data_IF_095492664168
#
_entry.id   IF_095492664168
#
_cell.length_a   1.000
_cell.length_b   1.000
_cell.length_c   1.000
_cell.angle_alpha   90.00
_cell.angle_beta   90.00
_cell.angle_gamma   90.00
#
_symmetry.space_group_name_H-M   'P 1'
#
loop_
_entity.id
_entity.type
_entity.pdbx_description
1 polymer ?
#
# COMPACT_ATOMS: atom_id res chain seq x y z
N UNK A 1 -46.38 22.11 20.34
CA UNK A 1 -45.39 21.79 21.00
C UNK A 1 -44.40 20.70 19.81
N UNK A 2 -43.77 21.79 19.35
CA UNK A 2 -43.71 21.88 17.47
C UNK A 2 -43.10 20.58 17.08
N UNK A 3 -43.51 19.64 16.57
CA UNK A 3 -42.52 18.73 15.74
C UNK A 3 -41.31 19.27 14.72
N UNK A 4 -39.64 19.05 14.94
CA UNK A 4 -39.02 19.65 14.21
C UNK A 4 -38.80 18.44 13.40
N UNK A 5 -39.14 19.09 12.53
CA UNK A 5 -38.82 18.44 10.87
C UNK A 5 -37.84 18.12 10.44
N UNK A 6 -36.94 16.96 9.90
CA UNK A 6 -35.87 16.84 9.64
C UNK A 6 -35.66 17.37 7.77
N UNK A 7 -34.99 18.33 7.46
CA UNK A 7 -34.81 19.21 6.40
C UNK A 7 -34.74 20.14 6.17
N UNK A 8 -33.25 20.99 6.49
CA UNK A 8 -32.83 21.95 6.17
C UNK A 8 -31.23 21.57 6.45
N UNK A 9 -30.60 21.13 5.24
CA UNK A 9 -29.22 21.29 5.45
C UNK A 9 -29.16 21.74 3.88
N UNK A 10 -29.03 22.59 3.19
CA UNK A 10 -29.16 23.10 1.65
C UNK A 10 -27.55 23.33 1.97
N UNK A 11 -26.42 22.36 2.35
CA UNK A 11 -24.81 22.90 2.03
C UNK A 11 -24.62 22.43 0.65
N UNK A 12 -24.75 23.76 0.28
CA UNK A 12 -23.64 23.60 -1.34
C UNK A 12 -22.26 23.64 -0.98
N UNK A 13 -21.45 22.65 -1.53
CA UNK A 13 -20.50 22.44 -1.25
C UNK A 13 -19.50 23.47 -1.70
N UNK A 14 -18.69 24.33 -1.30
CA UNK A 14 -17.70 25.30 -2.05
C UNK A 14 -17.11 24.86 -2.84
N UNK A 15 -17.14 25.26 -4.17
CA UNK A 15 -15.95 25.17 -5.19
C UNK A 15 -14.64 24.97 -4.50
N UNK A 16 -13.71 23.97 -5.12
CA UNK A 16 -12.42 23.96 -4.56
C UNK A 16 -11.55 25.55 -5.16
N UNK A 17 -10.16 25.34 -3.98
CA UNK A 17 -9.37 26.50 -4.41
C UNK A 17 -8.81 26.39 -5.87
N UNK A 18 -8.64 24.85 -6.37
CA UNK A 18 -8.25 24.44 -7.57
C UNK A 18 -9.15 23.70 -8.35
N UNK A 19 -8.27 23.82 -9.88
CA UNK A 19 -9.54 23.38 -10.88
C UNK A 19 -9.68 21.40 -11.08
N UNK A 20 -8.09 20.68 -10.12
CA UNK A 20 -8.49 19.48 -10.00
C UNK A 20 -9.28 18.80 -9.06
N UNK A 21 -9.26 17.52 -9.59
CA UNK A 21 -10.38 16.35 -8.78
C UNK A 21 -10.02 16.42 -7.60
N UNK A 22 -10.48 16.50 -6.53
CA UNK A 22 -10.64 16.46 -5.20
C UNK A 22 -10.05 14.90 -4.70
N UNK A 23 -10.61 13.96 -4.95
CA UNK A 23 -10.19 12.73 -5.09
C UNK A 23 -8.70 12.16 -5.61
N UNK A 24 -8.39 12.38 -6.79
CA UNK A 24 -7.46 12.11 -7.29
C UNK A 24 -6.20 13.11 -6.43
N UNK A 25 -6.08 14.08 -5.37
CA UNK A 25 -5.20 14.50 -4.23
C UNK A 25 -5.08 13.41 -3.03
N UNK A 26 -6.71 13.13 -2.83
CA UNK A 26 -6.56 12.01 -1.63
C UNK A 26 -5.54 11.33 -1.96
N UNK A 27 -5.28 10.38 -2.93
CA UNK A 27 -5.42 9.22 -3.11
C UNK A 27 -3.60 9.41 -3.79
N UNK A 28 -3.00 10.34 -3.26
CA UNK A 28 -1.91 11.14 -3.58
C UNK A 28 -0.89 10.32 -3.25
N UNK A 29 -0.31 9.73 -3.31
CA UNK A 29 1.31 8.99 -2.09
C UNK A 29 2.23 9.65 -1.82
N UNK A 30 3.22 9.31 -0.71
CA UNK A 30 3.76 9.83 -0.19
C UNK A 30 4.66 9.85 -1.03
N UNK A 31 5.82 11.18 -1.33
CA UNK A 31 6.71 11.23 -2.37
C UNK A 31 8.28 10.67 -2.01
N UNK A 32 8.68 9.54 -3.11
CA UNK A 32 9.69 8.97 -2.31
C UNK A 32 11.54 9.98 -2.58
N UNK A 33 11.63 10.04 -2.14
CA UNK A 33 12.92 11.42 -1.80
C UNK A 33 14.54 9.89 -1.81
N UNK A 34 14.35 8.83 -1.64
CA UNK A 34 14.96 7.86 -1.97
C UNK A 34 15.68 7.59 -3.07
N UNK A 35 14.41 7.58 -4.26
CA UNK A 35 14.99 7.20 -5.32
C UNK A 35 16.07 8.12 -6.19
N UNK A 36 16.53 7.58 -7.69
CA UNK A 36 17.77 8.30 -8.46
C UNK A 36 17.46 8.17 -9.97
N UNK A 37 17.70 9.31 -10.69
CA UNK A 37 17.86 8.84 -11.72
C UNK A 37 18.73 7.40 -12.50
N UNK A 38 18.59 6.73 -13.03
CA UNK A 38 19.56 5.63 -12.87
C UNK A 38 19.62 5.06 -15.23
N UNK A 39 18.48 5.06 -16.02
CA UNK A 39 18.99 4.84 -16.92
C UNK A 39 19.16 6.13 -17.83
N UNK A 40 20.14 6.14 -18.56
CA UNK A 40 20.32 6.71 -19.96
C UNK A 40 19.34 7.68 -20.05
N UNK A 41 18.12 7.61 -20.22
CA UNK A 41 17.18 8.30 -20.75
C UNK A 41 17.03 8.77 -19.32
N UNK A 42 16.25 8.52 -17.98
CA UNK A 42 16.00 9.59 -16.83
C UNK A 42 17.53 10.53 -16.41
N UNK A 43 18.47 9.71 -16.94
CA UNK A 43 20.18 10.75 -16.66
C UNK A 43 19.61 12.17 -17.76
N UNK A 44 19.41 11.88 -18.60
CA UNK A 44 18.59 12.90 -19.56
C UNK A 44 18.00 13.80 -19.68
N UNK A 45 17.06 13.27 -19.17
CA UNK A 45 15.57 13.79 -18.74
C UNK A 45 16.25 15.08 -17.48
N UNK A 46 17.00 14.42 -16.26
CA UNK A 46 17.69 14.89 -15.14
C UNK A 46 17.95 16.62 -15.25
N UNK A 47 19.44 15.94 -16.41
CA UNK A 47 20.09 17.44 -17.46
C UNK A 47 19.42 18.40 -17.93
N UNK A 48 18.13 17.86 -18.86
CA UNK A 48 17.36 18.97 -19.39
C UNK A 48 16.68 19.68 -18.35
N UNK A 49 15.89 19.22 -17.27
CA UNK A 49 15.60 20.07 -16.46
C UNK A 49 16.02 20.71 -15.58
N UNK A 50 17.53 20.59 -15.34
CA UNK A 50 18.63 20.80 -14.56
C UNK A 50 19.00 22.50 -14.75
N UNK A 51 19.53 22.30 -16.21
CA UNK A 51 19.50 23.25 -17.43
C UNK A 51 18.39 24.58 -17.17
N UNK A 52 17.18 23.84 -17.38
CA UNK A 52 15.72 25.13 -17.52
C UNK A 52 15.69 25.31 -16.43
N UNK A 53 16.32 25.00 -15.13
CA UNK A 53 15.77 25.39 -13.99
C UNK A 53 17.00 26.45 -13.60
N UNK A 54 18.04 26.43 -14.02
CA UNK A 54 19.43 27.22 -13.95
C UNK A 54 18.99 28.64 -13.81
N UNK A 55 18.30 29.25 -14.36
CA UNK A 55 18.16 30.60 -14.47
C UNK A 55 17.31 30.89 -13.03
N UNK A 56 16.65 29.85 -12.61
CA UNK A 56 15.98 30.62 -11.53
C UNK A 56 16.08 30.06 -9.79
N UNK A 57 17.52 29.54 -9.89
CA UNK A 57 18.24 28.45 -9.00
C UNK A 57 19.40 28.82 -8.18
N UNK A 58 19.84 29.36 -9.46
CA UNK A 58 21.04 29.80 -8.84
C UNK A 58 21.29 31.81 -9.08
N UNK A 59 22.88 32.12 -8.43
CA UNK A 59 22.74 33.25 -8.52
C UNK A 59 23.44 33.82 -9.74
N UNK A 60 22.93 34.62 -10.40
CA UNK A 60 23.47 34.60 -11.74
C UNK A 60 24.88 35.19 -11.61
N UNK A 61 26.18 35.21 -12.70
CA UNK A 61 27.08 35.78 -12.38
C UNK A 61 27.24 37.15 -12.96
N UNK A 62 28.21 38.13 -12.53
CA UNK A 62 27.95 39.50 -13.38
C UNK A 62 28.71 38.82 -14.46
N UNK A 63 28.16 40.11 -15.23
CA UNK A 63 28.24 39.68 -16.66
C UNK A 63 29.72 39.89 -17.17
N UNK A 64 30.86 40.50 -16.34
CA UNK A 64 31.59 40.24 -16.80
C UNK A 64 33.01 39.11 -16.47
N UNK A 65 32.38 38.19 -15.45
CA UNK A 65 33.11 36.87 -15.14
C UNK A 65 33.47 35.86 -16.47
N UNK A 66 34.50 36.34 -16.83
CA UNK A 66 35.06 35.14 -17.84
C UNK A 66 35.43 33.87 -17.29
N UNK A 67 34.37 32.63 -17.70
CA UNK A 67 34.17 31.43 -18.00
C UNK A 67 34.17 30.68 -16.51
N UNK A 68 33.53 31.38 -14.87
CA UNK A 68 32.99 30.80 -13.80
C UNK A 68 32.63 29.19 -13.97
N UNK A 69 33.35 28.45 -13.64
CA UNK A 69 33.00 27.35 -13.19
C UNK A 69 31.83 27.04 -12.87
N UNK A 70 30.90 26.21 -13.05
CA UNK A 70 29.56 26.50 -12.32
C UNK A 70 29.55 25.07 -11.19
N UNK A 71 30.05 26.25 -10.14
CA UNK A 71 30.41 25.31 -9.19
C UNK A 71 28.91 25.36 -8.13
N UNK A 72 28.34 23.99 -8.20
CA UNK A 72 27.52 23.65 -8.05
C UNK A 72 26.31 22.85 -8.82
N UNK A 73 26.76 22.24 -10.00
CA UNK A 73 26.20 21.53 -11.64
C UNK A 73 26.20 20.53 -10.95
N UNK A 74 27.09 19.63 -10.60
CA UNK A 74 26.67 18.28 -9.33
C UNK A 74 25.71 18.13 -8.32
N UNK A 75 26.18 19.31 -7.80
CA UNK A 75 25.04 19.34 -6.65
C UNK A 75 23.16 19.51 -7.32
N UNK A 76 23.03 20.52 -8.17
CA UNK A 76 21.88 20.89 -8.62
C UNK A 76 21.36 19.36 -9.38
N UNK A 77 22.04 18.82 -10.25
CA UNK A 77 22.07 17.68 -10.93
C UNK A 77 21.48 16.33 -10.09
N UNK A 78 22.06 16.24 -9.15
CA UNK A 78 22.22 15.22 -7.57
C UNK A 78 20.14 15.77 -7.07
N UNK A 79 19.92 16.93 -6.72
CA UNK A 79 19.34 17.03 -5.76
C UNK A 79 17.70 17.31 -6.71
N UNK A 80 17.89 17.63 -7.96
CA UNK A 80 16.84 17.73 -9.04
C UNK A 80 16.53 16.27 -9.62
N UNK A 81 17.69 15.12 -9.58
CA UNK A 81 17.43 14.08 -9.76
C UNK A 81 16.71 13.20 -9.07
N UNK A 82 17.18 13.34 -7.68
CA UNK A 82 16.05 12.49 -6.84
C UNK A 82 14.68 13.47 -6.42
N UNK A 83 14.39 14.63 -6.88
CA UNK A 83 12.96 15.87 -6.87
C UNK A 83 12.63 14.69 -8.27
N UNK A 84 13.04 14.58 -9.32
CA UNK A 84 12.13 14.25 -10.80
C UNK A 84 11.92 12.47 -10.45
N UNK A 85 13.19 12.04 -9.75
CA UNK A 85 13.12 10.40 -9.40
C UNK A 85 11.33 10.07 -8.58
N UNK A 86 11.57 10.46 -7.47
CA UNK A 86 10.43 10.68 -6.61
C UNK A 86 8.65 10.87 -7.89
N UNK A 87 8.83 11.82 -7.88
CA UNK A 87 7.82 12.36 -9.06
C UNK A 87 7.76 11.21 -10.29
N UNK A 88 8.53 11.00 -10.83
CA UNK A 88 8.72 10.32 -11.90
C UNK A 88 8.16 9.09 -12.40
N UNK A 89 8.25 8.53 -11.20
CA UNK A 89 7.91 7.08 -10.71
C UNK A 89 6.41 6.52 -10.98
N UNK A 90 5.68 7.46 -11.02
CA UNK A 90 4.77 7.08 -11.27
C UNK A 90 3.56 8.41 -11.77
N UNK A 91 4.60 9.21 -13.21
CA UNK A 91 3.96 10.19 -13.68
C UNK A 91 3.32 9.97 -14.70
N UNK A 92 3.26 8.42 -15.60
CA UNK A 92 2.33 8.13 -16.86
C UNK A 92 1.23 7.70 -16.26
N UNK A 93 1.42 7.27 -14.94
CA UNK A 93 -0.09 6.91 -14.31
C UNK A 93 -0.98 8.17 -13.55
N UNK A 94 -0.36 9.59 -14.18
CA UNK A 94 -0.93 10.26 -13.64
C UNK A 94 -1.45 10.98 -11.59
N UNK A 95 -0.46 10.23 -11.11
CA UNK A 95 -0.82 10.15 -9.63
C UNK A 95 -0.05 11.07 -9.14
N UNK A 96 -0.74 12.16 -8.29
CA UNK A 96 -0.44 12.71 -7.69
C UNK A 96 0.56 12.49 -6.18
N UNK A 97 1.58 13.34 -5.75
CA UNK A 97 2.81 12.70 -4.61
C UNK A 97 2.36 13.88 -4.09
N UNK A 98 2.28 13.53 -2.90
CA UNK A 98 2.02 14.53 -1.45
C UNK A 98 3.64 14.31 -0.43
N UNK A 99 3.72 15.91 -0.37
CA UNK A 99 5.21 16.14 0.32
C UNK A 99 4.87 16.91 1.05
N UNK A 100 5.06 17.26 2.49
CA UNK A 100 5.12 18.44 3.34
C UNK A 100 5.91 19.74 3.09
N UNK A 101 4.96 20.82 3.03
CA UNK A 101 5.93 22.27 2.81
C UNK A 101 6.34 22.64 3.96
N UNK A 102 6.04 22.09 5.03
CA UNK A 102 6.67 22.99 6.48
C UNK A 102 8.21 22.09 6.86
N UNK A 103 9.50 22.95 7.05
CA UNK A 103 10.70 22.51 7.22
C UNK A 103 10.44 21.54 8.59
N UNK A 104 9.59 22.20 9.48
CA UNK A 104 9.95 21.98 11.12
C UNK A 104 9.23 20.38 11.41
N UNK A 105 8.37 20.01 10.18
CA UNK A 105 7.97 18.40 10.47
C UNK A 105 8.63 17.36 10.32
N UNK A 106 8.01 16.10 10.80
CA UNK A 106 8.22 14.57 11.18
C UNK A 106 8.85 14.19 9.46
N UNK A 107 8.20 14.75 8.54
CA UNK A 107 8.62 14.44 6.88
C UNK A 107 10.61 15.51 6.67
N UNK A 108 10.63 16.43 6.76
CA UNK A 108 11.93 16.97 7.06
C UNK A 108 12.66 16.58 8.51
N UNK A 109 12.23 15.66 9.56
CA UNK A 109 12.92 15.68 10.64
C UNK A 109 14.32 15.18 10.09
N UNK A 110 15.30 15.56 10.78
CA UNK A 110 16.83 14.78 11.16
C UNK A 110 16.51 12.84 10.87
N UNK A 111 15.92 12.66 11.36
CA UNK A 111 15.87 10.81 11.70
C UNK A 111 15.07 10.26 10.86
N UNK A 112 15.10 11.07 9.56
CA UNK A 112 14.67 10.46 7.97
C UNK A 112 16.10 10.27 7.22
N UNK A 113 16.75 11.46 7.65
CA UNK A 113 17.88 10.78 7.44
C UNK A 113 18.11 10.99 5.15
N UNK A 114 17.24 11.83 4.44
CA UNK A 114 15.98 12.10 3.55
C UNK A 114 18.02 12.99 2.75
N UNK A 115 18.59 12.08 1.26
CA UNK A 115 19.16 12.50 0.18
C UNK A 115 19.45 14.15 -0.03
N UNK A 116 17.79 14.95 0.42
CA UNK A 116 17.69 16.44 0.32
C UNK A 116 16.81 17.14 1.16
N UNK A 117 17.58 18.31 1.47
CA UNK A 117 16.77 18.98 2.66
C UNK A 117 15.53 20.05 2.00
N UNK A 118 15.10 19.77 3.18
CA UNK A 118 13.71 21.07 2.43
C UNK A 118 13.38 22.17 1.98
N UNK A 119 14.69 22.80 2.16
CA UNK A 119 14.95 24.16 1.81
C UNK A 119 15.24 23.98 -0.04
N UNK A 120 16.18 22.74 0.25
CA UNK A 120 16.73 22.91 -1.07
C UNK A 120 15.83 22.11 -2.16
N UNK A 121 15.16 21.15 -1.48
CA UNK A 121 13.83 20.88 -2.23
C UNK A 121 12.73 21.60 -3.37
N UNK A 122 12.45 22.81 -2.15
CA UNK A 122 11.27 23.45 -2.53
C UNK A 122 12.13 24.86 -3.05
N UNK A 123 13.40 24.72 -3.12
CA UNK A 123 13.79 25.77 -4.19
C UNK A 123 13.98 25.53 -5.80
N UNK A 124 13.95 24.05 -5.77
CA UNK A 124 14.28 23.23 -6.90
C UNK A 124 12.73 23.03 -7.52
N UNK A 125 12.01 22.42 -6.83
CA UNK A 125 10.42 22.06 -6.66
C UNK A 125 9.71 23.64 -7.50
N UNK A 126 9.78 24.61 -6.68
CA UNK A 126 9.42 25.76 -7.08
C UNK A 126 10.02 26.43 -8.25
N UNK A 127 11.09 26.26 -8.95
CA UNK A 127 11.79 26.28 -10.40
C UNK A 127 10.99 26.16 -11.08
N UNK A 128 10.46 24.50 -10.77
CA UNK A 128 10.58 23.77 -11.83
C UNK A 128 8.63 24.08 -11.67
N UNK A 129 7.87 24.33 -10.81
CA UNK A 129 6.37 24.79 -11.06
C UNK A 129 6.29 26.39 -11.90
N UNK A 130 7.53 26.87 -11.35
CA UNK A 130 7.19 28.38 -12.37
C UNK A 130 7.75 28.17 -13.70
N UNK A 131 7.96 27.28 -13.89
CA UNK A 131 8.68 26.61 -15.77
C UNK A 131 7.48 26.12 -16.16
N UNK A 132 6.21 25.35 -15.45
CA UNK A 132 5.15 24.88 -15.51
C UNK A 132 5.44 23.38 -15.95
N UNK A 133 6.76 22.59 -15.43
CA UNK A 133 7.18 21.31 -15.51
C UNK A 133 6.33 20.22 -14.24
N UNK A 134 5.87 21.08 -13.25
CA UNK A 134 5.32 20.09 -12.11
C UNK A 134 4.02 21.15 -12.15
N UNK A 135 2.87 20.57 -11.71
CA UNK A 135 1.48 20.69 -11.47
C UNK A 135 1.55 20.53 -9.69
N UNK A 136 1.25 21.99 -8.92
CA UNK A 136 1.33 22.39 -7.68
C UNK A 136 -0.13 22.59 -6.90
N UNK A 137 -0.44 21.64 -5.58
CA UNK A 137 -1.44 21.95 -4.81
C UNK A 137 -1.00 22.51 -3.58
N UNK A 138 -1.30 23.62 -3.09
CA UNK A 138 -0.70 24.23 -1.94
C UNK A 138 -1.16 23.21 -0.30
N UNK A 139 -0.35 22.55 0.23
CA UNK A 139 -0.79 21.70 1.26
C UNK A 139 -2.26 22.75 2.65
N UNK A 140 -1.35 24.08 3.03
CA UNK A 140 -2.41 24.35 3.74
C UNK A 140 -3.42 25.06 3.35
N UNK A 141 -3.59 24.78 1.92
CA UNK A 141 -4.85 25.69 1.31
C UNK A 141 -6.40 25.10 0.71
N UNK A 142 -5.79 24.11 0.58
CA UNK A 142 -7.19 23.23 -0.46
C UNK A 142 -8.14 22.53 0.91
N UNK A 143 -9.36 23.00 0.56
CA UNK A 143 -10.38 22.59 0.99
C UNK A 143 -10.75 21.65 0.40
N UNK A 144 -11.24 20.49 0.89
CA UNK A 144 -12.00 19.17 0.23
C UNK A 144 -13.55 19.57 0.01
N UNK A 145 -13.90 18.68 -0.88
CA UNK A 145 -15.44 18.81 -1.32
C UNK A 145 -16.54 18.95 0.02
N UNK A 146 -15.84 19.40 1.34
CA UNK A 146 -17.26 19.91 2.44
C UNK A 146 -16.22 20.93 3.21
N UNK A 147 -15.71 21.84 2.43
CA UNK A 147 -14.91 22.83 2.90
C UNK A 147 -14.13 22.82 3.50
N UNK A 148 -13.80 21.42 4.43
CA UNK A 148 -12.41 21.46 5.84
C UNK A 148 -11.12 21.78 5.20
N UNK A 149 -10.35 21.93 5.56
CA UNK A 149 -8.90 22.68 4.99
C UNK A 149 -8.15 20.77 5.70
N UNK A 150 -8.02 20.19 4.74
CA UNK A 150 -6.99 18.95 4.66
C UNK A 150 -5.59 18.80 4.82
N UNK A 151 -4.87 18.38 5.84
CA UNK A 151 -3.21 18.33 5.36
C UNK A 151 -2.27 19.80 5.68
N UNK A 152 -1.11 18.73 6.14
CA UNK A 152 -0.18 20.06 5.79
C UNK A 152 0.83 19.74 4.55
N UNK A 153 0.43 19.09 3.82
CA UNK A 153 0.96 18.34 3.07
C UNK A 153 0.98 18.90 1.48
N UNK A 154 1.37 19.28 0.66
CA UNK A 154 1.35 19.72 -1.07
C UNK A 154 1.16 18.57 -1.45
N UNK A 155 0.50 18.94 -3.19
CA UNK A 155 0.14 17.79 -3.79
C UNK A 155 1.17 18.52 -4.90
N UNK A 156 1.90 17.24 -5.69
CA UNK A 156 3.00 17.46 -6.43
C UNK A 156 2.40 16.71 -7.83
N UNK A 157 2.52 16.69 -9.10
CA UNK A 157 2.55 15.77 -10.58
C UNK A 157 3.49 16.43 -11.27
N UNK A 158 4.26 15.50 -12.36
CA UNK A 158 4.31 15.99 -13.41
C UNK A 158 3.37 16.53 -13.98
N UNK A 159 3.57 17.32 -15.06
CA UNK A 159 2.65 18.15 -15.94
C UNK A 159 2.90 17.69 -16.90
N UNK A 160 1.82 17.79 -17.96
CA UNK A 160 1.65 16.68 -19.50
C UNK A 160 3.39 17.30 -20.30
N UNK A 161 3.93 18.65 -19.80
CA UNK A 161 5.02 18.87 -20.71
C UNK A 161 5.90 18.53 -20.38
N UNK A 162 6.45 17.69 -18.50
CA UNK A 162 7.27 17.22 -18.14
C UNK A 162 7.48 15.66 -18.85
N UNK A 163 5.85 14.96 -18.78
CA UNK A 163 6.00 13.42 -19.45
C UNK A 163 6.09 13.83 -20.80
N UNK A 164 5.92 15.03 -21.89
CA UNK A 164 6.66 15.50 -23.13
C UNK A 164 7.67 15.04 -23.32
N UNK A 165 8.69 15.91 -22.14
CA UNK A 165 10.01 15.80 -22.31
C UNK A 165 10.60 14.60 -21.70
N UNK A 166 10.19 13.60 -21.19
CA UNK A 166 10.22 12.49 -20.20
C UNK A 166 10.32 11.34 -21.70
N UNK A 167 9.42 11.25 -22.13
CA UNK A 167 8.67 10.55 -23.82
C UNK A 167 9.79 10.62 -24.37
N UNK A 168 10.27 12.22 -24.49
CA UNK A 168 11.56 12.32 -25.73
C UNK A 168 12.83 12.05 -25.29
N UNK A 169 12.75 11.74 -23.95
CA UNK A 169 14.10 11.24 -23.72
C UNK A 169 14.43 9.53 -23.83
N UNK A 170 12.55 8.93 -24.03
CA UNK A 170 12.94 7.32 -23.74
C UNK A 170 12.50 6.69 -22.39
N UNK A 171 11.69 7.49 -21.85
CA UNK A 171 12.06 7.13 -19.84
C UNK A 171 10.60 5.93 -20.33
N UNK A 172 10.84 5.34 -19.48
CA UNK A 172 10.05 3.85 -19.56
C UNK A 172 8.40 4.38 -19.04
N UNK A 173 7.22 4.12 -19.51
CA UNK A 173 6.29 3.99 -19.08
C UNK A 173 5.72 2.49 -18.07
N UNK A 174 6.35 1.54 -18.91
CA UNK A 174 6.10 -0.15 -18.30
C UNK A 174 7.28 -0.16 -17.59
N UNK A 175 8.16 0.40 -17.37
CA UNK A 175 9.32 -0.22 -15.99
C UNK A 175 9.89 1.09 -15.57
N UNK A 176 9.18 1.69 -14.72
CA UNK A 176 9.66 2.96 -14.56
C UNK A 176 10.71 2.62 -12.84
N UNK A 177 10.73 1.74 -12.59
CA UNK A 177 11.78 1.13 -11.92
C UNK A 177 13.32 1.06 -12.19
N UNK A 178 12.85 1.10 -13.85
CA UNK A 178 14.84 0.82 -14.07
C UNK A 178 15.04 2.15 -14.40
N UNK A 179 14.22 3.13 -14.71
CA UNK A 179 14.87 4.55 -15.23
C UNK A 179 14.92 5.48 -13.27
N UNK A 180 13.93 4.67 -12.79
CA UNK A 180 13.99 5.86 -11.55
C UNK A 180 14.32 5.10 -10.16
N UNK A 181 15.15 4.54 -10.03
CA UNK A 181 15.83 3.25 -8.98
C UNK A 181 15.46 3.84 -7.71
N UNK A 182 15.07 2.98 -6.82
CA UNK A 182 15.39 3.24 -5.14
C UNK A 182 16.77 2.90 -4.78
N UNK A 183 17.76 3.89 -4.17
CA UNK A 183 18.88 3.90 -3.78
C UNK A 183 18.89 3.93 -2.48
N UNK A 184 18.52 4.87 -1.94
CA UNK A 184 18.50 5.73 -0.61
C UNK A 184 17.40 5.50 -0.07
N UNK A 185 16.37 4.29 1.06
CA UNK A 185 15.49 4.16 1.21
C UNK A 185 15.30 4.87 2.52
N UNK A 186 13.96 5.72 2.28
CA UNK A 186 14.23 6.79 3.82
C UNK A 186 13.49 5.70 4.66
N UNK A 187 14.67 5.88 5.79
CA UNK A 187 14.38 4.99 7.13
C UNK A 187 12.73 4.95 7.62
N UNK A 188 12.08 3.94 8.44
CA UNK A 188 11.18 3.77 9.04
C UNK A 188 11.39 4.16 10.30
N UNK A 189 10.62 5.13 10.74
CA UNK A 189 10.71 5.26 12.36
C UNK A 189 10.55 3.90 13.28
N UNK A 190 11.15 3.80 14.38
CA UNK A 190 11.16 2.29 14.68
C UNK A 190 9.67 2.49 15.54
N UNK A 191 8.96 1.47 15.68
CA UNK A 191 7.59 1.29 16.98
C UNK A 191 8.25 0.86 18.26
N UNK A 192 7.43 1.73 18.78
CA UNK A 192 7.70 1.03 20.61
C UNK A 192 7.56 -0.11 20.86
N UNK A 193 5.95 -0.12 20.28
CA UNK A 193 5.42 -1.72 20.30
C UNK A 193 4.75 -2.55 18.75
N UNK A 194 5.55 -3.84 18.80
CA UNK A 194 5.71 -4.68 17.84
C UNK A 194 4.06 -5.29 17.18
N UNK A 195 3.27 -5.41 18.50
CA UNK A 195 1.72 -5.80 18.33
C UNK A 195 1.56 -4.64 18.87
N UNK A 196 0.09 -4.41 18.05
CA UNK A 196 -0.92 -3.44 18.04
C UNK A 196 -2.36 -4.11 18.18
N UNK A 197 -3.49 -4.11 18.85
CA UNK A 197 -4.90 -4.44 18.63
C UNK A 197 -5.41 -2.49 18.37
N UNK A 198 -5.98 -2.33 16.90
CA UNK A 198 -6.56 -1.00 17.14
C UNK A 198 -7.72 -1.56 16.73
N UNK A 199 -9.17 -0.48 17.79
CA UNK A 199 -10.12 -0.74 18.06
C UNK A 199 -10.95 -1.10 17.04
N UNK A 200 -12.05 -1.53 17.46
CA UNK A 200 -12.94 -1.76 16.07
C UNK A 200 -13.61 -0.27 15.19
N UNK A 201 -13.79 -0.31 14.30
CA UNK A 201 -13.92 0.73 13.79
C UNK A 201 -15.73 1.09 13.18
N UNK A 202 -15.60 2.22 13.33
CA UNK A 202 -17.16 2.75 13.60
C UNK A 202 -18.09 2.93 12.29
N UNK A 203 -19.13 2.58 12.63
CA UNK A 203 -20.09 3.48 11.50
C UNK A 203 -20.52 4.54 11.55
N UNK A 204 -20.60 5.26 10.53
CA UNK A 204 -20.71 6.82 10.46
C UNK A 204 -21.80 7.09 9.02
N UNK A 205 -23.18 7.69 8.92
CA UNK A 205 -23.53 7.22 7.86
C UNK A 205 -23.99 6.22 7.17
N UNK A 206 -23.65 5.64 7.40
CA UNK A 206 -23.57 3.87 6.64
C UNK A 206 -22.70 3.48 6.30
N UNK A 207 -21.17 4.09 6.47
CA UNK A 207 -20.25 3.60 5.75
C UNK A 207 -19.13 3.22 7.46
N UNK A 208 -18.32 2.16 6.94
CA UNK A 208 -17.56 1.85 8.23
C UNK A 208 -15.99 3.01 7.91
N UNK A 209 -15.54 3.63 8.83
CA UNK A 209 -14.73 4.55 9.19
C UNK A 209 -13.89 3.98 10.06
N UNK A 210 -12.54 4.28 9.87
CA UNK A 210 -11.32 3.84 11.02
C UNK A 210 -12.03 4.59 12.76
N UNK A 211 -11.95 4.11 13.65
CA UNK A 211 -12.00 4.79 14.99
C UNK A 211 -10.82 5.86 14.98
N UNK A 212 -10.72 7.22 15.13
CA UNK A 212 -10.67 8.32 14.87
C UNK A 212 -9.18 8.24 16.22
N UNK A 213 -8.28 8.07 15.67
CA UNK A 213 -7.07 7.97 16.61
C UNK A 213 -7.07 8.61 18.02
N UNK A 214 -7.73 9.54 18.53
CA UNK A 214 -8.24 10.58 19.63
C UNK A 214 -9.13 9.38 20.73
N UNK A 215 -7.50 8.96 21.66
CA UNK A 215 -8.35 8.20 22.64
C UNK A 215 -9.31 8.73 23.43
N UNK A 216 -10.61 7.76 23.22
CA UNK A 216 -11.62 7.50 24.64
C UNK A 216 -12.13 6.05 24.06
N UNK A 217 -11.72 5.32 25.09
CA UNK A 217 -12.16 4.13 25.29
C UNK A 217 -13.26 4.08 25.81
N UNK A 218 -14.58 3.65 24.63
CA UNK A 218 -15.52 3.41 25.13
C UNK A 218 -15.31 2.31 26.08
N UNK A 219 -15.99 2.74 27.39
CA UNK A 219 -15.37 1.81 28.85
C UNK A 219 -16.00 0.08 28.79
N UNK A 220 -16.42 -0.31 27.66
CA UNK A 220 -17.23 -1.76 27.68
C UNK A 220 -16.46 -2.16 26.01
N UNK A 221 -15.42 -1.56 25.76
CA UNK A 221 -15.04 -1.45 23.98
C UNK A 221 -12.92 -1.44 24.20
N UNK A 222 -12.51 -1.82 25.56
CA UNK A 222 -11.37 -1.87 25.48
C UNK A 222 -10.59 -3.24 24.51
N UNK A 223 -9.88 -2.71 23.73
CA UNK A 223 -9.19 -4.21 22.80
C UNK A 223 -8.69 -5.63 23.78
N UNK A 224 -8.61 -6.67 23.35
CA UNK A 224 -7.78 -7.31 24.41
C UNK A 224 -6.56 -7.33 24.00
N UNK A 225 -5.63 -7.47 24.94
CA UNK A 225 -4.19 -6.91 24.87
C UNK A 225 -3.83 -8.71 23.85
N UNK A 226 -2.70 -7.84 23.12
CA UNK A 226 -2.01 -9.31 22.09
C UNK A 226 -1.61 -10.27 22.87
N UNK A 227 -1.44 -11.34 22.49
CA UNK A 227 -0.86 -12.76 22.68
C UNK A 227 0.40 -12.78 23.35
N UNK A 228 0.81 -12.82 24.34
CA UNK A 228 2.56 -13.16 24.43
C UNK A 228 3.16 -13.97 23.48
N UNK A 229 2.75 -15.04 22.78
CA UNK A 229 3.04 -15.69 21.94
C UNK A 229 3.73 -14.75 21.05
N UNK A 230 2.64 -14.00 20.22
CA UNK A 230 2.87 -13.32 18.95
C UNK A 230 3.49 -12.42 19.07
N UNK A 231 3.36 -12.04 20.62
CA UNK A 231 5.07 -10.71 20.65
C UNK A 231 6.24 -11.08 20.87
N UNK A 232 6.46 -12.89 21.30
CA UNK A 232 7.86 -13.26 21.49
C UNK A 232 8.11 -13.98 19.84
N UNK A 233 7.00 -14.24 18.92
CA UNK A 233 7.01 -14.32 17.79
C UNK A 233 7.91 -13.44 16.45
N UNK A 234 7.46 -12.38 16.88
CA UNK A 234 7.57 -10.48 16.81
C UNK A 234 8.97 -10.16 16.52
N UNK A 235 9.46 -10.14 18.44
CA UNK A 235 10.63 -10.24 18.97
C UNK A 235 11.79 -10.79 17.80
N UNK A 236 11.25 -12.25 17.71
CA UNK A 236 12.15 -13.46 16.76
C UNK A 236 12.24 -12.63 15.54
N UNK A 237 11.23 -12.77 14.57
CA UNK A 237 11.06 -11.86 13.45
C UNK A 237 12.28 -11.23 13.42
N UNK A 238 12.19 -10.16 14.01
CA UNK A 238 12.91 -8.77 13.98
C UNK A 238 14.08 -8.86 14.45
N UNK A 239 14.58 -9.42 15.43
CA UNK A 239 15.85 -9.80 15.74
C UNK A 239 16.57 -10.35 14.82
N UNK A 240 16.12 -11.91 13.84
CA UNK A 240 17.10 -12.65 12.95
C UNK A 240 16.93 -11.47 11.72
N UNK A 241 16.08 -10.80 11.17
CA UNK A 241 16.01 -8.92 10.49
C UNK A 241 17.03 -8.33 10.59
N UNK A 242 17.12 -8.26 11.50
CA UNK A 242 18.35 -6.93 12.23
C UNK A 242 19.57 -7.45 11.74
N UNK A 243 20.03 -8.85 11.53
CA UNK A 243 21.06 -9.62 11.61
C UNK A 243 21.53 -9.85 9.74
N UNK A 244 20.53 -9.41 8.90
CA UNK A 244 20.72 -9.82 7.36
C UNK A 244 20.72 -8.50 6.35
N UNK A 245 21.75 -8.54 5.73
CA UNK A 245 22.16 -7.62 4.53
C UNK A 245 21.03 -7.42 3.72
N UNK A 246 19.90 -6.42 3.85
CA UNK A 246 18.53 -6.38 2.64
C UNK A 246 19.09 -4.91 2.21
N UNK A 247 18.77 -5.49 1.09
CA UNK A 247 18.62 -3.84 0.15
C UNK A 247 17.85 -4.04 -0.97
N UNK A 248 17.62 -2.90 -1.79
CA UNK A 248 16.81 -2.61 -2.72
C UNK A 248 15.24 -2.24 -2.49
N UNK A 249 14.69 -2.32 -0.66
CA UNK A 249 13.61 -1.64 0.16
C UNK A 249 14.72 -0.69 1.39
N UNK A 250 13.28 -0.10 1.94
CA UNK A 250 13.83 0.83 3.23
C UNK A 250 13.88 -0.63 4.65
N UNK A 251 15.03 -0.55 5.31
CA UNK A 251 15.51 -2.00 6.51
C UNK A 251 13.71 -1.77 7.05
N UNK A 252 13.07 -3.14 7.20
CA UNK A 252 12.43 -3.77 7.56
C UNK A 252 11.49 -2.70 8.98
N UNK A 253 10.78 -2.44 9.36
CA UNK A 253 10.17 -1.89 10.16
C UNK A 253 8.72 -2.67 10.55
N UNK A 254 8.92 -3.28 11.09
CA UNK A 254 7.21 -4.74 11.16
C UNK A 254 6.37 -4.31 12.19
N UNK A 255 4.80 -4.29 12.35
CA UNK A 255 4.28 -4.08 13.53
C UNK A 255 3.17 -4.95 12.79
N UNK A 256 3.03 -6.23 13.64
CA UNK A 256 0.96 -7.08 13.83
C UNK A 256 -0.07 -6.39 14.41
N UNK A 257 -0.57 -5.78 13.06
CA UNK A 257 -1.88 -5.14 13.82
C UNK A 257 -3.02 -6.39 13.69
N UNK A 258 -3.80 -6.22 14.09
CA UNK A 258 -5.05 -6.50 14.84
C UNK A 258 -6.27 -6.02 15.10
N UNK A 259 -7.36 -6.35 14.67
CA UNK A 259 -8.74 -5.12 15.21
C UNK A 259 -9.75 -5.90 15.82
N UNK A 260 -9.67 -4.82 17.34
CA UNK A 260 -10.71 -5.10 17.96
C UNK A 260 -10.19 -6.07 19.11
N UNK A 261 -10.11 -7.20 18.75
CA UNK A 261 -9.75 -8.78 19.61
C UNK A 261 -8.46 -9.66 18.78
N UNK A 262 -7.80 -10.46 19.20
CA UNK A 262 -6.57 -11.18 18.84
C UNK A 262 -6.93 -12.19 17.56
N UNK A 263 -8.52 -12.49 17.71
CA UNK A 263 -8.95 -13.56 16.80
C UNK A 263 -9.25 -12.73 15.59
N UNK A 264 -9.20 -11.35 14.99
CA UNK A 264 -9.61 -10.80 13.95
C UNK A 264 -7.90 -9.75 13.67
N UNK A 265 -8.03 -10.17 12.48
CA UNK A 265 -6.28 -9.57 10.89
C UNK A 265 -5.56 -10.25 11.41
N UNK A 266 -4.62 -9.64 12.17
CA UNK A 266 -3.33 -10.02 12.46
C UNK A 266 -2.01 -10.18 11.64
N UNK A 267 -2.44 -9.41 10.22
CA UNK A 267 -1.50 -9.41 9.39
C UNK A 267 -0.23 -8.61 10.28
N UNK A 268 0.93 -8.99 9.59
CA UNK A 268 2.18 -8.33 10.14
C UNK A 268 2.70 -7.13 8.65
N UNK A 269 2.68 -6.06 9.34
CA UNK A 269 2.68 -4.49 8.29
C UNK A 269 4.49 -4.44 8.24
N UNK A 270 4.73 -3.97 7.23
CA UNK A 270 6.13 -3.27 7.17
C UNK A 270 5.42 -1.77 6.97
N UNK A 271 6.00 -0.52 7.69
CA UNK A 271 6.03 0.65 7.74
C UNK A 271 7.19 1.52 6.89
N UNK A 272 6.78 2.73 6.97
CA UNK A 272 7.57 3.51 6.11
C UNK A 272 7.15 3.55 4.40
N UNK A 273 7.71 4.73 3.57
CA UNK A 273 7.02 5.13 2.34
C UNK A 273 7.73 4.09 1.47
N UNK A 274 9.30 4.05 1.69
CA UNK A 274 9.71 3.23 0.71
C UNK A 274 9.80 1.44 1.02
N UNK A 275 8.75 1.11 1.89
CA UNK A 275 8.42 -0.37 2.17
C UNK A 275 8.49 -1.41 1.34
N UNK A 276 9.04 -2.75 1.31
CA UNK A 276 8.88 -3.45 0.39
C UNK A 276 7.16 -4.02 0.26
N UNK A 277 6.56 -4.06 1.24
CA UNK A 277 5.13 -4.42 1.34
C UNK A 277 4.04 -3.47 0.49
N UNK A 278 4.23 -2.10 0.53
CA UNK A 278 3.51 -1.18 -0.27
C UNK A 278 3.98 -0.02 -0.87
N UNK A 279 5.42 0.22 -0.37
CA UNK A 279 6.15 0.91 -1.21
C UNK A 279 6.69 0.99 -2.73
N UNK A 280 6.60 -0.65 -3.02
CA UNK A 280 7.46 -1.62 -4.10
C UNK A 280 6.31 -2.06 -4.85
N UNK A 281 6.08 -1.84 -6.46
CA UNK A 281 5.30 -2.90 -7.23
C UNK A 281 6.44 -3.97 -7.41
N UNK A 282 4.86 -5.53 -8.08
CA UNK A 282 5.60 -6.75 -8.07
C UNK A 282 7.15 -6.98 -8.33
N UNK A 283 7.24 -5.91 -9.90
CA UNK A 283 8.72 -6.00 -10.59
C UNK A 283 9.77 -5.82 -9.76
N UNK A 284 9.59 -4.58 -9.02
CA UNK A 284 10.84 -3.61 -8.15
C UNK A 284 11.31 -4.48 -6.95
N UNK A 285 10.29 -5.02 -6.72
CA UNK A 285 10.46 -6.35 -5.32
C UNK A 285 11.27 -7.15 -5.69
N UNK A 286 11.80 -7.94 -6.79
CA UNK A 286 12.53 -8.39 -7.71
C UNK A 286 13.85 -7.63 -7.48
N UNK A 287 14.22 -6.79 -7.18
CA UNK A 287 15.57 -6.55 -7.39
C UNK A 287 16.11 -5.92 -5.76
N UNK A 288 15.18 -6.70 -4.85
CA UNK A 288 15.49 -6.93 -3.63
C UNK A 288 16.41 -8.18 -3.12
N UNK A 289 17.50 -7.87 -2.80
CA UNK A 289 18.10 -9.18 -2.14
C UNK A 289 18.22 -9.14 -0.96
N UNK A 290 18.35 -10.35 -0.05
CA UNK A 290 18.83 -10.82 1.22
C UNK A 290 20.40 -11.26 1.64
N UNK A 291 21.10 -10.69 2.13
CA UNK A 291 22.80 -11.08 2.26
C UNK A 291 23.11 -10.66 0.69
N UNK A 292 22.97 -10.45 -0.16
CA UNK A 292 23.48 -10.48 -1.42
C UNK A 292 22.66 -11.39 -2.19
N UNK A 293 22.26 -12.34 -1.79
CA UNK A 293 20.90 -13.23 -2.61
C UNK A 293 19.51 -12.68 -3.14
N UNK A 294 19.51 -12.95 -4.31
CA UNK A 294 18.22 -12.37 -5.11
C UNK A 294 16.62 -12.91 -4.17
N UNK A 295 15.72 -12.59 -4.43
CA UNK A 295 14.78 -13.21 -3.42
C UNK A 295 13.35 -13.44 -4.45
N UNK A 296 12.34 -14.31 -3.83
CA UNK A 296 11.50 -14.77 -4.29
C UNK A 296 10.56 -15.00 -3.75
N UNK A 297 9.12 -14.45 -4.07
CA UNK A 297 7.98 -14.38 -3.25
C UNK A 297 7.52 -15.88 -4.17
N UNK A 298 6.67 -16.10 -2.37
CA UNK A 298 5.99 -17.64 -2.03
C UNK A 298 5.19 -17.59 -1.74
N UNK A 299 3.84 -17.66 -2.95
CA UNK A 299 2.45 -16.85 -2.28
C UNK A 299 1.69 -18.67 -2.22
N UNK A 300 0.55 -18.14 -1.42
CA UNK A 300 -0.72 -18.89 -1.09
C UNK A 300 -1.83 -18.79 -1.95
N UNK A 301 -1.64 -19.44 -3.21
CA UNK A 301 -2.56 -19.24 -3.94
C UNK A 301 -3.91 -19.29 -3.77
N UNK A 302 -5.03 -18.25 -4.17
CA UNK A 302 -6.36 -17.66 -4.10
C UNK A 302 -6.28 -17.73 -2.38
N UNK A 303 -5.85 -17.26 -1.38
CA UNK A 303 -5.98 -17.54 0.03
C UNK A 303 -7.06 -17.57 0.21
N UNK A 304 -8.32 -16.06 0.56
CA UNK A 304 -9.02 -16.47 0.82
C UNK A 304 -10.57 -17.09 0.20
N UNK A 305 -10.09 -17.84 -0.71
CA UNK A 305 -11.08 -18.71 -1.37
C UNK A 305 -10.50 -20.25 -1.14
N UNK A 306 -8.97 -20.65 -0.48
CA UNK A 306 -8.72 -21.31 -0.27
C UNK A 306 -8.79 -22.19 1.03
N UNK A 307 -8.48 -20.91 1.89
CA UNK A 307 -9.43 -21.09 3.43
C UNK A 307 -10.32 -21.20 3.72
N UNK A 308 -11.36 -20.71 3.16
CA UNK A 308 -12.72 -20.48 3.28
C UNK A 308 -13.53 -22.00 2.63
N UNK A 309 -12.61 -22.93 1.44
CA UNK A 309 -13.49 -24.08 1.22
C UNK A 309 -12.41 -24.63 2.10
N UNK A 310 -11.06 -24.60 2.76
CA UNK A 310 -10.88 -25.82 4.17
C UNK A 310 -11.70 -25.87 5.10
N UNK A 311 -12.14 -24.80 5.41
CA UNK A 311 -12.89 -24.20 6.86
C UNK A 311 -14.24 -24.52 6.55
N UNK A 312 -14.66 -24.74 4.97
CA UNK A 312 -16.26 -25.43 4.93
C UNK A 312 -15.89 -26.90 4.27
N UNK A 313 -14.61 -27.75 4.44
CA UNK A 313 -14.79 -28.67 4.19
C UNK A 313 -14.91 -29.32 2.77
N UNK A 314 -14.80 -28.50 1.66
CA UNK A 314 -15.22 -28.48 0.53
C UNK A 314 -14.06 -28.51 -0.32
N UNK A 315 -14.15 -29.40 -1.79
CA UNK A 315 -12.83 -29.79 -1.77
C UNK A 315 -11.67 -28.51 -2.95
N UNK A 316 -10.93 -28.70 -2.57
CA UNK A 316 -9.96 -27.45 -3.40
C UNK A 316 -9.81 -27.85 -4.57
N UNK A 317 -9.79 -26.14 -5.23
CA UNK A 317 -9.62 -26.69 -6.70
C UNK A 317 -8.46 -27.10 -7.52
N UNK A 318 -7.92 -27.80 -8.14
CA UNK A 318 -6.83 -28.30 -8.98
C UNK A 318 -6.21 -27.60 -10.21
N UNK A 319 -7.23 -26.75 -10.79
CA UNK A 319 -6.82 -25.73 -12.10
C UNK A 319 -7.44 -24.23 -11.16
N UNK A 320 -6.88 -23.22 -12.21
CA UNK A 320 -7.30 -21.86 -11.67
C UNK A 320 -8.26 -21.87 -11.01
N UNK A 321 -8.64 -21.53 -9.92
CA UNK A 321 -9.37 -20.81 -8.70
C UNK A 321 -10.52 -20.11 -9.15
N UNK A 322 -10.49 -19.26 -10.52
CA UNK A 322 -11.46 -18.02 -10.68
C UNK A 322 -11.82 -18.34 -11.78
N UNK A 323 -11.83 -19.73 -13.03
CA UNK A 323 -12.17 -20.37 -14.02
C UNK A 323 -13.69 -20.77 -13.72
N UNK A 324 -14.43 -19.96 -13.67
CA UNK A 324 -15.81 -20.43 -12.94
C UNK A 324 -17.03 -20.81 -14.70
N UNK A 325 -17.97 -22.09 -14.49
CA UNK A 325 -18.16 -22.76 -15.45
C UNK A 325 -19.02 -21.16 -16.51
N UNK A 326 -18.86 -21.62 -17.82
CA UNK A 326 -19.80 -20.28 -18.19
C UNK A 326 -19.41 -19.16 -18.66
N UNK A 327 -18.35 -18.69 -18.20
CA UNK A 327 -17.63 -17.29 -18.15
C UNK A 327 -16.27 -17.28 -19.08
N UNK A 328 -15.83 -16.69 -19.48
CA UNK A 328 -15.00 -16.30 -20.71
C UNK A 328 -13.57 -16.16 -19.43
N UNK A 329 -12.49 -17.06 -20.18
CA UNK A 329 -11.48 -16.95 -19.40
C UNK A 329 -11.10 -15.22 -19.22
N UNK A 330 -10.95 -14.35 -20.13
CA UNK A 330 -10.63 -13.09 -19.98
C UNK A 330 -11.33 -11.97 -19.03
N UNK A 331 -12.62 -12.74 -18.31
CA UNK A 331 -13.23 -12.02 -17.34
C UNK A 331 -12.21 -12.24 -15.96
N UNK A 332 -11.45 -12.86 -15.70
CA UNK A 332 -11.21 -13.27 -14.47
C UNK A 332 -10.58 -12.32 -13.99
N UNK A 333 -10.23 -11.09 -14.05
CA UNK A 333 -9.64 -10.00 -13.49
C UNK A 333 -11.56 -9.62 -12.76
N UNK A 334 -12.45 -9.58 -13.55
CA UNK A 334 -13.31 -9.21 -13.06
C UNK A 334 -14.09 -10.25 -11.52
N UNK A 335 -13.50 -11.46 -12.46
CA UNK A 335 -14.00 -12.51 -11.39
C UNK A 335 -13.00 -12.65 -10.21
N UNK A 336 -11.86 -12.54 -10.36
CA UNK A 336 -11.23 -11.93 -9.06
C UNK A 336 -11.69 -11.04 -7.98
N UNK A 337 -11.75 -10.17 -8.63
CA UNK A 337 -12.26 -8.81 -7.96
C UNK A 337 -13.84 -8.54 -7.61
N UNK A 338 -14.92 -9.63 -7.87
CA UNK A 338 -16.29 -10.01 -7.14
C UNK A 338 -15.53 -11.07 -5.96
N UNK A 339 -14.53 -12.18 -6.07
CA UNK A 339 -14.24 -12.47 -4.82
C UNK A 339 -14.03 -11.75 -3.56
N UNK A 340 -12.83 -11.14 -3.97
CA UNK A 340 -12.06 -9.88 -3.09
C UNK A 340 -13.34 -9.06 -2.42
N UNK A 341 -14.83 -8.98 -3.14
CA UNK A 341 -15.71 -8.22 -2.72
C UNK A 341 -16.66 -9.16 -1.80
N UNK A 342 -16.82 -10.56 -1.73
CA UNK A 342 -17.74 -11.50 -1.54
C UNK A 342 -17.00 -11.57 -0.15
N UNK A 343 -16.09 -11.93 0.00
CA UNK A 343 -15.68 -12.11 1.75
C UNK A 343 -15.05 -10.86 2.32
N UNK A 344 -15.30 -9.49 1.57
CA UNK A 344 -14.92 -8.33 2.56
C UNK A 344 -16.62 -8.27 3.41
N UNK A 345 -17.63 -8.54 2.10
CA UNK A 345 -18.67 -8.18 2.49
C UNK A 345 -19.31 -9.66 3.33
N UNK A 346 -18.55 -10.87 3.38
CA UNK A 346 -19.27 -12.30 3.50
C UNK A 346 -20.62 -12.33 3.02
N UNK A 347 -20.50 -12.55 1.47
CA UNK A 347 -22.03 -13.15 0.58
C UNK A 347 -21.86 -12.03 -0.46
N UNK A 348 -23.41 -12.21 -1.28
CA UNK A 348 -23.46 -11.68 -2.29
C UNK A 348 -23.09 -10.42 -2.42
N UNK A 349 -22.50 -10.24 -3.54
CA UNK A 349 -22.07 -9.02 -4.50
C UNK A 349 -23.03 -8.69 -5.55
N UNK A 350 -24.09 -7.71 -4.91
CA UNK A 350 -25.66 -7.06 -5.88
C UNK A 350 -24.78 -6.10 -6.88
N UNK A 351 -23.84 -5.44 -6.56
CA UNK A 351 -23.43 -4.42 -7.14
C UNK A 351 -21.80 -4.06 -7.00
N UNK A 352 -21.05 -4.07 -7.64
CA UNK A 352 -19.65 -3.00 -8.00
C UNK A 352 -19.95 -1.82 -7.26
N UNK A 353 -19.03 -1.60 -6.17
CA UNK A 353 -18.95 -0.41 -5.54
C UNK A 353 -18.32 0.79 -6.40
N UNK A 354 -19.17 2.15 -6.07
CA UNK A 354 -18.13 3.14 -7.03
C UNK A 354 -16.60 3.25 -6.91
N UNK A 355 -16.47 3.81 -8.35
CA UNK A 355 -14.78 3.81 -8.01
C UNK A 355 -14.38 2.39 -8.70
N UNK A 356 -15.40 1.13 -8.63
CA UNK A 356 -14.58 -0.49 -9.26
C UNK A 356 -14.18 0.61 -10.72
N UNK A 357 -12.96 0.03 -11.21
CA UNK A 357 -12.78 0.58 -12.54
C UNK A 357 -13.19 -0.28 -13.60
N UNK A 358 -13.46 0.38 -14.79
CA UNK A 358 -14.47 0.32 -15.97
C UNK A 358 -14.12 -0.48 -16.88
N UNK A 359 -13.57 -1.10 -16.50
CA UNK A 359 -12.74 -2.52 -17.50
C UNK A 359 -13.28 -3.43 -16.64
N UNK A 360 -13.75 -3.53 -15.52
CA UNK A 360 -13.87 -4.77 -14.73
C UNK A 360 -15.87 -4.58 -14.54
N UNK A 361 -16.30 -3.24 -13.95
CA UNK A 361 -17.44 -2.84 -13.89
C UNK A 361 -18.64 -3.37 -15.08
N UNK A 362 -17.95 -2.99 -16.40
CA UNK A 362 -18.31 -2.98 -17.53
C UNK A 362 -18.33 -4.35 -18.37
N UNK A 363 -17.38 -5.28 -18.10
CA UNK A 363 -16.96 -6.17 -18.31
C UNK A 363 -18.61 -7.36 -18.35
N UNK A 364 -18.61 -7.44 -17.04
CA UNK A 364 -19.82 -8.64 -16.29
C UNK A 364 -20.67 -8.48 -15.51
N UNK A 365 -21.69 -8.41 -15.17
CA UNK A 365 -22.65 -8.20 -13.59
C UNK A 365 -22.11 -9.08 -12.53
N UNK A 366 -22.34 -8.63 -11.63
CA UNK A 366 -21.95 -9.33 -10.42
C UNK A 366 -22.58 -10.38 -10.14
N UNK A 367 -23.72 -10.65 -10.35
CA UNK A 367 -24.76 -11.53 -9.90
C UNK A 367 -24.84 -12.86 -11.13
N UNK A 368 -23.69 -12.53 -12.53
CA UNK A 368 -23.97 -13.61 -13.04
C UNK A 368 -22.20 -14.45 -12.68
N UNK A 369 -21.67 -13.83 -12.41
CA UNK A 369 -20.38 -14.08 -11.57
C UNK A 369 -21.13 -15.27 -10.25
N UNK A 370 -21.54 -14.74 -9.44
CA UNK A 370 -22.13 -15.16 -8.35
C UNK A 370 -22.95 -16.63 -8.57
N UNK A 371 -24.18 -16.74 -9.93
CA UNK A 371 -24.35 -17.72 -10.20
C UNK A 371 -23.14 -19.08 -10.38
N UNK A 372 -22.40 -18.65 -11.57
CA UNK A 372 -20.59 -19.63 -11.72
C UNK A 372 -20.17 -19.92 -10.54
N UNK A 373 -20.10 -18.59 -9.56
CA UNK A 373 -19.07 -19.31 -8.20
C UNK A 373 -20.07 -20.19 -7.36
N UNK A 374 -21.10 -20.39 -7.33
CA UNK A 374 -22.00 -20.89 -6.12
C UNK A 374 -22.53 -22.16 -7.20
N UNK A 375 -22.49 -22.15 -8.76
CA UNK A 375 -22.45 -23.34 -9.25
C UNK A 375 -21.31 -24.54 -9.25
N UNK A 376 -19.83 -23.65 -9.23
CA UNK A 376 -18.62 -24.11 -9.11
C UNK A 376 -18.76 -25.02 -7.69
N UNK A 377 -18.64 -23.74 -6.34
CA UNK A 377 -18.41 -23.89 -4.75
C UNK A 377 -19.78 -23.89 -4.27
N UNK A 378 -20.61 -24.70 -4.20
CA UNK A 378 -21.77 -24.39 -3.63
C UNK A 378 -21.80 -24.16 -1.79
N UNK A 379 -20.58 -24.95 -1.12
CA UNK A 379 -20.22 -24.42 -0.23
C UNK A 379 -20.50 -23.35 0.56
N UNK A 380 -19.80 -22.11 -0.60
CA UNK A 380 -19.54 -20.60 -0.05
C UNK A 380 -21.07 -20.52 0.26
N UNK A 381 -22.17 -20.63 -0.37
CA UNK A 381 -23.61 -20.41 0.00
C UNK A 381 -23.40 -20.01 2.02
N UNK A 382 -22.97 -21.17 2.76
CA UNK A 382 -22.77 -21.18 3.63
C UNK A 382 -21.94 -20.61 4.74
N UNK A 383 -20.90 -19.56 3.58
CA UNK A 383 -19.82 -18.70 4.15
C UNK A 383 -19.80 -18.24 5.46
N UNK A 384 -20.81 -17.60 6.03
CA UNK A 384 -21.21 -17.21 7.43
C UNK A 384 -20.92 -18.13 8.47
N UNK A 385 -20.92 -19.49 8.31
CA UNK A 385 -20.80 -20.17 9.47
C UNK A 385 -19.24 -20.64 9.82
N UNK A 386 -18.59 -20.23 8.81
CA UNK A 386 -17.00 -20.52 9.01
C UNK A 386 -16.78 -19.77 10.51
N UNK A 387 -17.12 -18.74 10.48
CA UNK A 387 -16.67 -17.76 11.96
C UNK A 387 -17.42 -18.32 13.12
N UNK A 388 -16.27 -18.53 14.32
CA UNK A 388 -16.70 -19.56 15.55
C UNK A 388 -17.76 -18.46 16.04
N UNK A 389 -18.55 -18.80 16.73
CA UNK A 389 -19.85 -18.00 17.55
C UNK A 389 -18.71 -17.65 19.02
N UNK A 390 -17.61 -17.55 19.30
CA UNK A 390 -17.06 -16.99 20.27
C UNK A 390 -16.48 -15.65 19.70
N UNK A 391 -15.95 -15.50 18.62
CA UNK A 391 -15.06 -14.51 17.90
C UNK A 391 -16.97 -13.88 17.38
N UNK A 392 -17.37 -14.49 17.26
CA UNK A 392 -18.77 -13.53 16.69
C UNK A 392 -19.26 -12.67 17.83
N UNK A 393 -19.04 -13.38 19.19
CA UNK A 393 -19.60 -12.71 20.64
C UNK A 393 -18.84 -11.54 20.85
N UNK A 394 -17.12 -11.80 20.00
CA UNK A 394 -16.41 -9.95 20.34
C UNK A 394 -16.77 -9.06 20.05
N UNK A 395 -17.50 -8.96 18.69
CA UNK A 395 -18.10 -7.72 17.66
C UNK A 395 -19.18 -7.05 18.24
N UNK A 396 -18.96 -6.21 18.11
CA UNK A 396 -19.99 -4.80 18.26
C UNK A 396 -21.03 -5.32 17.78
N UNK A 397 -22.55 -5.20 17.85
CA UNK A 397 -23.60 -5.21 17.02
C UNK A 397 -23.63 -4.55 16.11
N UNK A 398 -23.21 -3.56 16.51
CA UNK A 398 -23.32 -2.10 15.51
C UNK A 398 -22.49 -2.02 14.06
N UNK A 399 -21.73 -3.02 14.34
CA UNK A 399 -20.26 -3.51 12.57
C UNK A 399 -21.60 -4.57 12.26
N UNK A 400 -22.41 -4.90 12.80
CA UNK A 400 -23.91 -5.80 11.85
C UNK A 400 -23.13 -6.67 11.27
N UNK A 401 -23.78 -7.70 11.43
CA UNK A 401 -23.56 -9.34 10.69
C UNK A 401 -22.46 -9.88 10.02
N UNK A 402 -22.45 -11.31 10.18
CA UNK A 402 -20.84 -12.14 9.99
C UNK A 402 -20.10 -11.62 8.77
N UNK A 403 -20.58 -10.76 7.97
CA UNK A 403 -20.08 -10.02 6.77
C UNK A 403 -18.78 -9.19 7.12
N UNK A 404 -18.45 -8.39 7.71
CA UNK A 404 -17.45 -7.76 7.71
C UNK A 404 -16.44 -9.08 8.60
N UNK A 405 -16.86 -9.27 9.71
CA UNK A 405 -16.19 -9.93 10.75
C UNK A 405 -15.50 -11.82 10.03
N UNK A 406 -16.54 -11.85 8.93
CA UNK A 406 -15.74 -13.14 8.19
C UNK A 406 -14.53 -12.58 7.06
N UNK A 407 -14.33 -11.42 6.86
CA UNK A 407 -13.06 -10.77 5.83
C UNK A 407 -12.33 -10.79 6.96
N UNK A 408 -12.24 -10.52 8.12
CA UNK A 408 -11.57 -10.19 9.58
C UNK A 408 -11.08 -11.52 9.68
N UNK A 409 -12.24 -12.37 9.78
CA UNK A 409 -11.52 -14.04 10.32
C UNK A 409 -10.56 -14.79 9.21
N UNK A 410 -10.76 -14.70 8.13
CA UNK A 410 -10.19 -15.03 7.22
C UNK A 410 -8.63 -14.16 7.17
N UNK A 411 -8.95 -13.40 7.42
CA UNK A 411 -7.32 -12.28 7.20
C UNK A 411 -6.38 -12.80 8.82
N UNK A 412 -7.01 -13.14 9.89
CA UNK A 412 -6.82 -13.74 10.95
C UNK A 412 -6.13 -15.08 10.86
N UNK A 413 -6.70 -16.04 9.88
CA UNK A 413 -6.68 -17.44 9.59
C UNK A 413 -5.08 -17.71 8.85
N UNK A 414 -5.52 -16.49 8.20
CA UNK A 414 -3.89 -16.62 6.80
C UNK A 414 -2.86 -15.57 7.48
N UNK A 415 -2.90 -14.71 8.20
CA UNK A 415 -2.02 -14.26 9.09
C UNK A 415 -1.61 -15.12 9.70
N UNK A 416 -1.99 -16.18 10.81
CA UNK A 416 -1.83 -17.29 11.50
C UNK A 416 -1.17 -18.17 10.67
N UNK A 417 -1.29 -18.57 9.73
CA UNK A 417 -0.64 -19.46 8.46
C UNK A 417 0.69 -19.07 8.11
N UNK A 418 0.55 -18.04 7.80
CA UNK A 418 1.70 -17.39 7.57
C UNK A 418 2.74 -17.06 8.66
N UNK A 419 2.10 -16.79 9.75
CA UNK A 419 3.32 -16.61 11.07
C UNK A 419 3.81 -18.08 11.52
N UNK A 420 2.93 -19.32 11.16
CA UNK A 420 3.35 -20.41 11.26
C UNK A 420 4.63 -20.71 10.35
N UNK A 421 4.52 -20.68 9.11
CA UNK A 421 5.47 -21.00 8.39
C UNK A 421 6.56 -20.04 8.50
N UNK A 422 6.66 -18.64 8.73
CA UNK A 422 7.32 -18.10 9.21
C UNK A 422 8.44 -18.72 10.29
N UNK A 423 7.50 -18.85 11.29
CA UNK A 423 8.33 -19.70 12.25
C UNK A 423 9.70 -20.83 12.18
N UNK A 424 8.63 -21.76 11.39
CA UNK A 424 9.20 -22.81 10.44
C UNK A 424 10.75 -22.09 9.35
N UNK A 425 10.70 -21.07 9.07
CA UNK A 425 11.80 -21.11 8.12
C UNK A 425 13.01 -20.08 9.33
N UNK A 426 12.70 -19.39 10.39
CA UNK A 426 13.26 -19.35 11.59
C UNK A 426 14.06 -19.94 12.22
N UNK A 427 13.21 -21.44 12.36
CA UNK A 427 13.89 -22.31 13.07
C UNK A 427 15.03 -22.96 12.34
N UNK A 428 15.00 -22.91 11.22
CA UNK A 428 16.09 -23.05 10.23
C UNK A 428 17.17 -22.23 9.93
N UNK A 429 17.21 -20.85 10.80
CA UNK A 429 18.05 -19.68 10.49
C UNK A 429 17.61 -18.76 9.22
N UNK A 430 17.11 -19.76 8.75
CA UNK A 430 16.37 -18.83 7.64
C UNK A 430 15.93 -17.27 7.59
N UNK A 431 15.99 -16.74 6.52
CA UNK A 431 15.36 -15.01 6.56
C UNK A 431 14.50 -15.28 5.86
N UNK A 432 13.57 -14.26 6.50
CA UNK A 432 12.01 -14.57 5.67
C UNK A 432 11.13 -12.53 6.48
N UNK A 433 10.75 -12.43 4.83
CA UNK A 433 9.81 -10.91 5.04
C UNK A 433 8.37 -11.15 4.54
N UNK A 434 7.57 -10.73 5.09
CA UNK A 434 5.50 -11.17 5.30
C UNK A 434 5.47 -10.43 4.15
N UNK A 435 4.54 -11.20 3.01
CA UNK A 435 4.43 -9.50 1.84
C UNK A 435 2.52 -10.36 1.94
N UNK A 436 1.26 -9.92 2.93
CA UNK A 436 0.32 -10.05 2.76
C UNK A 436 0.04 -11.79 2.84
N UNK A 437 -0.32 -12.28 1.78
CA UNK A 437 -0.34 -14.16 1.89
C UNK A 437 0.65 -14.45 1.16
N UNK A 438 1.59 -13.78 1.17
CA UNK A 438 2.90 -14.37 0.62
C UNK A 438 4.20 -14.43 1.50
N UNK A 439 5.20 -15.15 1.53
CA UNK A 439 6.40 -15.03 2.05
C UNK A 439 8.29 -14.52 1.14
N UNK A 440 8.17 -13.75 1.44
CA UNK A 440 9.85 -13.69 0.73
C UNK A 440 10.68 -14.26 1.06
N UNK A 441 11.75 -14.78 0.24
CA UNK A 441 12.46 -15.39 0.78
C UNK A 441 14.09 -15.23 -0.16
N UNK A 442 15.10 -15.54 0.23
CA UNK A 442 16.36 -16.05 -0.61
C UNK A 442 15.78 -16.91 -1.37
N UNK A 443 16.21 -17.34 -2.58
CA UNK A 443 15.60 -17.74 -3.53
C UNK A 443 16.46 -19.57 -3.40
N UNK A 444 17.43 -19.85 -3.28
CA UNK A 444 17.89 -20.73 -2.09
C UNK A 444 16.92 -21.47 -1.08
N UNK A 445 15.88 -21.07 0.04
CA UNK A 445 15.16 -20.75 0.89
C UNK A 445 13.54 -21.47 -0.30
N UNK A 446 13.69 -21.46 -1.50
CA UNK A 446 12.31 -21.39 -2.36
C UNK A 446 11.46 -22.38 -1.40
N UNK A 447 11.91 -23.90 -1.82
CA UNK A 447 11.62 -24.96 -1.59
C UNK A 447 11.24 -25.29 0.13
N UNK A 448 11.59 -24.58 0.90
CA UNK A 448 11.64 -24.87 2.16
C UNK A 448 10.39 -23.85 2.72
N UNK A 449 10.20 -22.26 2.45
CA UNK A 449 9.07 -21.71 2.47
C UNK A 449 8.28 -22.24 1.84
N UNK A 450 8.20 -23.00 0.68
CA UNK A 450 6.48 -24.05 -0.02
C UNK A 450 6.27 -24.48 0.96
N UNK A 451 7.23 -25.50 1.59
CA UNK A 451 6.72 -26.49 2.74
C UNK A 451 6.27 -26.13 4.06
N UNK A 452 6.62 -24.80 4.15
CA UNK A 452 6.72 -24.28 5.61
C UNK A 452 5.35 -23.98 5.46
N UNK A 453 5.05 -23.15 4.19
CA UNK A 453 3.37 -22.77 3.99
C UNK A 453 2.56 -24.23 4.15
N UNK A 454 2.58 -24.90 3.21
CA UNK A 454 2.04 -26.62 3.38
C UNK A 454 1.69 -27.00 4.52
N UNK A 455 2.99 -26.86 5.33
CA UNK A 455 2.84 -27.52 6.93
C UNK A 455 1.98 -26.26 7.43
N UNK A 456 1.97 -25.49 7.27
CA UNK A 456 1.39 -24.94 8.37
C UNK A 456 -0.52 -24.71 7.60
N UNK A 457 -0.62 -24.93 6.80
CA UNK A 457 -1.58 -24.86 6.32
C UNK A 457 -2.39 -26.69 6.78
N UNK A 458 -1.69 -27.53 6.50
CA UNK A 458 -2.27 -28.65 7.08
C UNK A 458 -2.42 -28.86 8.76
N UNK A 459 -1.37 -27.67 9.67
CA UNK A 459 -1.80 -27.83 11.05
C UNK A 459 -3.28 -26.73 10.91
N UNK A 460 -3.56 -25.76 10.27
CA UNK A 460 -4.67 -24.87 10.49
C UNK A 460 -5.64 -25.44 10.36
N UNK A 461 -5.53 -25.68 8.93
CA UNK A 461 -6.70 -26.24 8.60
C UNK A 461 -6.95 -28.05 8.07
N UNK A 462 -6.27 -28.26 8.57
CA UNK A 462 -6.08 -30.00 8.32
C UNK A 462 -6.12 -30.43 6.74
N UNK A 463 -5.56 -29.59 6.08
CA UNK A 463 -5.19 -29.65 4.44
C UNK A 463 -4.01 -29.33 3.88
N UNK A 464 -2.99 -29.58 2.70
CA UNK A 464 -2.33 -29.21 2.24
C UNK A 464 -3.51 -27.74 1.05
N UNK A 465 -3.03 -26.89 0.96
CA UNK A 465 -3.80 -25.64 0.23
C UNK A 465 -2.73 -25.33 -0.81
N UNK A 466 -2.58 -25.31 -2.14
CA UNK A 466 -2.01 -25.12 -3.21
C UNK A 466 -0.94 -23.87 -3.00
N UNK A 467 0.25 -23.94 -3.51
CA UNK A 467 1.60 -22.72 -3.34
C UNK A 467 1.77 -22.03 -4.59
N UNK A 468 2.03 -20.74 -4.57
CA UNK A 468 2.84 -20.72 -6.07
C UNK A 468 4.53 -20.05 -5.86
#
# INVERSE_FOLDING_TARGET
MDHISASDSNYVPRPPSHSFDTNELKEAYTLSLGRIPHSPAAIALTEQVVEAIRPLVGKQPAPDAKRLRDKGRGKRITETGIILAGLMYHAFAGRWAAVHEGCSRWYWSPARNLPIGCRAFWTKAQAMIDLGLVDYVPGKSYKNSWGDYLGEEARLRPSPRLIDMATACGCSEDAPYLDWRLVNPAPAKPVDQLVIVKPFPRKRNGRTVAADGANVPDEGNAPANPNESVTAFMRRLVASLDGQAITGCAPPVLQAQFVGTAALHGRIYALGADNFQSGLGKQERRLITINGEDVVEVDLSASFLSIALALLDAPAPTDDPYALPGLDPALRPAIKHWFVLFFQRGGSVRRWPEGTNKAISGAIKPAAIEAAALARYPALASIKGIVPADVLATVPETLGDAGWTLGQYLTAVEADIMRQAMAAILDQEGAVLPIHDALMVPVSFRERAQEAIEGACRERLGRVVRVA
#
